data_IF_406222937634
#
_entry.id   IF_406222937634
#
_cell.length_a   1.000
_cell.length_b   1.000
_cell.length_c   1.000
_cell.angle_alpha   90.00
_cell.angle_beta   90.00
_cell.angle_gamma   90.00
#
_symmetry.space_group_name_H-M   'P 1'
#
loop_
_entity.id
_entity.type
_entity.pdbx_description
1 polymer ?
#
# COMPACT_ATOMS: atom_id res chain seq x y z
N UNK A 1 -7.47 28.22 -46.81
CA UNK A 1 -7.14 28.42 -45.71
C UNK A 1 -7.05 27.34 -44.97
N UNK A 2 -5.49 27.31 -45.01
CA UNK A 2 -4.93 25.97 -44.25
C UNK A 2 -5.75 25.91 -42.59
N UNK A 3 -6.37 25.00 -41.97
CA UNK A 3 -6.85 25.63 -40.65
C UNK A 3 -5.47 25.40 -40.01
N UNK A 4 -4.59 25.80 -39.43
CA UNK A 4 -3.59 25.75 -38.16
C UNK A 4 -4.04 24.80 -37.37
N UNK A 5 -3.61 23.41 -37.41
CA UNK A 5 -3.47 22.38 -37.19
C UNK A 5 -3.63 22.64 -35.42
N UNK A 6 -4.17 21.26 -34.63
CA UNK A 6 -4.44 21.38 -33.43
C UNK A 6 -2.67 21.87 -32.69
N UNK A 7 -2.11 22.32 -31.78
CA UNK A 7 -0.79 22.63 -30.77
C UNK A 7 0.03 20.91 -30.86
N UNK A 8 -0.90 20.11 -30.90
CA UNK A 8 -0.64 18.73 -30.72
C UNK A 8 -0.09 18.15 -31.82
N UNK A 9 -0.52 18.44 -33.06
CA UNK A 9 -0.16 18.52 -34.55
C UNK A 9 1.75 18.52 -34.71
N UNK A 10 1.75 19.60 -34.13
CA UNK A 10 2.83 20.15 -33.93
C UNK A 10 4.06 19.10 -32.69
N UNK A 11 3.68 18.46 -32.12
CA UNK A 11 4.29 17.14 -31.51
C UNK A 11 4.93 16.38 -32.12
N UNK A 12 6.49 15.71 -32.03
CA UNK A 12 6.88 14.64 -32.63
C UNK A 12 6.59 13.07 -31.73
N UNK A 13 5.44 12.71 -31.89
CA UNK A 13 5.22 11.70 -31.45
C UNK A 13 6.30 10.60 -31.09
N UNK A 14 7.16 10.32 -32.29
CA UNK A 14 8.63 9.48 -32.33
C UNK A 14 9.31 9.97 -30.59
N UNK A 15 9.37 10.93 -30.37
CA UNK A 15 10.26 11.56 -29.18
C UNK A 15 10.03 10.70 -28.04
N UNK A 16 11.09 10.26 -27.45
CA UNK A 16 10.67 9.87 -25.96
C UNK A 16 9.82 10.86 -24.93
N UNK A 17 8.89 10.62 -24.18
CA UNK A 17 7.97 11.51 -23.65
C UNK A 17 7.06 12.22 -24.30
N UNK A 18 6.92 11.83 -25.65
CA UNK A 18 5.58 12.81 -26.22
C UNK A 18 5.06 12.28 -25.96
N UNK A 19 4.05 11.16 -25.58
CA UNK A 19 3.12 10.89 -25.04
C UNK A 19 2.16 11.53 -24.02
N UNK A 20 3.17 11.47 -23.19
CA UNK A 20 2.53 12.60 -21.67
C UNK A 20 2.41 14.18 -22.42
N UNK A 21 3.09 14.83 -23.49
CA UNK A 21 2.38 15.70 -24.11
C UNK A 21 0.60 15.66 -24.45
N UNK A 22 1.10 14.61 -25.51
CA UNK A 22 -0.41 13.95 -26.26
C UNK A 22 -1.68 13.77 -25.55
N UNK A 23 -1.35 13.29 -24.50
CA UNK A 23 -2.05 13.13 -23.23
C UNK A 23 -2.98 14.09 -22.93
N UNK A 24 -2.33 15.64 -22.21
CA UNK A 24 -2.97 16.75 -22.04
C UNK A 24 -4.26 16.87 -22.31
N UNK A 25 -5.16 16.82 -22.32
CA UNK A 25 -6.63 17.40 -22.55
C UNK A 25 -7.01 18.85 -22.68
N UNK A 26 -7.35 19.65 -23.46
CA UNK A 26 -7.36 20.86 -23.27
C UNK A 26 -6.27 22.06 -22.98
N UNK A 27 -6.40 22.74 -21.93
CA UNK A 27 -5.14 23.32 -22.23
C UNK A 27 -3.73 22.90 -21.72
N UNK A 28 -3.01 23.27 -22.29
CA UNK A 28 -1.31 22.46 -21.65
C UNK A 28 -1.23 22.82 -20.47
N UNK A 29 -0.71 22.17 -19.17
CA UNK A 29 -0.44 22.48 -17.76
C UNK A 29 0.80 21.25 -17.91
N UNK A 30 2.14 21.52 -18.33
CA UNK A 30 3.56 20.86 -17.85
C UNK A 30 3.79 20.50 -16.29
N UNK A 31 3.61 19.37 -15.87
CA UNK A 31 4.60 19.68 -14.89
C UNK A 31 5.11 18.42 -14.28
N UNK A 32 6.77 18.98 -14.00
CA UNK A 32 7.55 17.45 -13.54
C UNK A 32 7.45 16.48 -13.01
N UNK A 33 6.30 16.48 -11.76
CA UNK A 33 5.67 15.55 -11.16
C UNK A 33 5.01 14.38 -11.74
N UNK A 34 4.32 15.00 -12.89
CA UNK A 34 3.11 14.53 -13.66
C UNK A 34 4.46 13.32 -14.82
N UNK A 35 5.29 14.61 -15.00
CA UNK A 35 5.56 13.62 -15.81
C UNK A 35 7.13 12.43 -15.67
N UNK A 36 7.72 12.57 -15.12
CA UNK A 36 8.02 11.22 -14.00
C UNK A 36 7.24 10.72 -13.69
N UNK A 37 5.99 10.71 -13.49
CA UNK A 37 5.06 9.39 -12.90
C UNK A 37 4.76 8.97 -14.07
N UNK A 38 4.31 9.81 -15.51
CA UNK A 38 4.26 9.10 -16.79
C UNK A 38 5.53 8.18 -17.56
N UNK A 39 6.71 8.82 -17.46
CA UNK A 39 7.71 8.29 -17.53
C UNK A 39 8.21 6.99 -17.12
N UNK A 40 7.55 6.87 -15.73
CA UNK A 40 7.96 5.68 -14.87
C UNK A 40 9.54 5.02 -14.56
N UNK A 41 10.75 6.13 -14.97
CA UNK A 41 12.12 5.71 -15.32
C UNK A 41 12.24 5.19 -14.12
N UNK A 42 13.32 4.18 -13.98
CA UNK A 42 14.30 3.70 -12.92
C UNK A 42 15.05 4.89 -12.24
N UNK A 43 15.56 4.81 -11.43
CA UNK A 43 16.53 5.57 -10.41
C UNK A 43 17.52 6.11 -11.25
N UNK A 44 18.42 4.72 -11.40
CA UNK A 44 19.65 4.77 -12.24
C UNK A 44 19.64 5.54 -13.46
N UNK A 45 18.61 5.81 -14.22
CA UNK A 45 18.01 6.39 -15.41
C UNK A 45 17.75 7.92 -14.72
N UNK A 46 17.28 8.60 -13.83
CA UNK A 46 16.78 9.95 -13.47
C UNK A 46 17.43 11.13 -13.98
N UNK A 47 18.57 10.96 -14.09
CA UNK A 47 19.62 12.13 -14.85
C UNK A 47 19.41 12.10 -15.87
N UNK A 48 18.91 11.43 -17.12
CA UNK A 48 18.21 11.49 -18.32
C UNK A 48 16.94 12.21 -18.42
N UNK A 49 16.41 11.80 -17.49
CA UNK A 49 14.91 12.17 -17.69
C UNK A 49 14.79 13.74 -17.34
N UNK A 50 15.87 14.19 -16.57
CA UNK A 50 16.12 15.86 -16.46
C UNK A 50 16.77 16.65 -17.99
N UNK A 51 17.39 15.86 -18.20
CA UNK A 51 17.91 16.65 -19.36
C UNK A 51 16.76 16.51 -20.76
N UNK A 52 15.94 15.10 -20.74
CA UNK A 52 14.81 15.15 -21.38
C UNK A 52 13.62 15.69 -21.17
N UNK A 53 13.33 16.21 -20.27
CA UNK A 53 12.57 17.49 -19.82
C UNK A 53 13.00 18.75 -20.07
N UNK A 54 14.10 18.75 -19.80
CA UNK A 54 14.96 20.32 -20.35
C UNK A 54 14.83 20.48 -22.14
N UNK A 55 15.03 19.34 -22.91
CA UNK A 55 14.96 19.62 -24.11
C UNK A 55 13.93 19.86 -24.60
N UNK A 56 13.02 19.33 -23.74
CA UNK A 56 11.68 19.03 -24.26
C UNK A 56 10.95 20.72 -24.06
N UNK A 57 10.90 21.35 -23.34
CA UNK A 57 11.17 22.72 -22.69
C UNK A 57 11.19 24.28 -23.66
N UNK A 58 12.71 23.40 -23.75
CA UNK A 58 13.36 24.56 -24.73
C UNK A 58 12.68 23.93 -26.13
N UNK A 59 12.37 23.21 -26.51
CA UNK A 59 11.66 23.12 -27.98
C UNK A 59 10.45 23.33 -27.96
N UNK A 60 9.55 23.13 -26.97
CA UNK A 60 7.90 23.58 -26.99
C UNK A 60 7.53 25.51 -26.94
N UNK A 61 9.10 25.96 -26.19
CA UNK A 61 9.46 27.37 -26.58
C UNK A 61 9.85 28.07 -27.65
N UNK A 62 9.56 26.84 -28.90
CA UNK A 62 9.93 27.14 -30.33
C UNK A 62 8.95 26.92 -31.06
N UNK A 63 8.02 26.21 -30.40
CA UNK A 63 6.69 25.92 -31.00
C UNK A 63 6.04 27.23 -32.00
N UNK A 64 5.49 26.48 -32.98
CA UNK A 64 4.30 27.84 -33.60
C UNK A 64 3.07 28.51 -32.95
N UNK A 65 2.85 27.35 -32.09
CA UNK A 65 1.77 27.75 -30.89
C UNK A 65 1.78 28.34 -30.09
N UNK A 66 1.19 29.62 -29.77
CA UNK A 66 1.58 30.61 -28.72
C UNK A 66 1.50 29.62 -27.52
N UNK A 67 0.22 28.86 -27.09
CA UNK A 67 -0.08 28.75 -25.86
C UNK A 67 0.75 27.53 -25.17
N UNK A 68 1.23 26.83 -26.34
CA UNK A 68 2.79 25.47 -26.08
C UNK A 68 3.69 26.56 -25.29
N UNK A 69 4.11 28.08 -26.57
CA UNK A 69 5.03 28.35 -25.67
C UNK A 69 5.15 28.99 -24.72
N UNK A 70 4.04 29.93 -24.37
CA UNK A 70 3.32 30.23 -22.96
C UNK A 70 3.54 28.79 -21.78
N UNK A 71 3.38 27.91 -22.21
CA UNK A 71 2.77 27.12 -21.09
C UNK A 71 4.72 26.38 -21.08
N UNK A 72 5.38 26.07 -21.81
CA UNK A 72 7.03 25.54 -21.86
C UNK A 72 7.80 26.82 -20.96
N UNK A 73 7.45 28.21 -21.23
CA UNK A 73 8.08 29.09 -20.82
C UNK A 73 7.69 29.31 -18.82
N UNK A 74 6.38 28.94 -18.75
CA UNK A 74 5.62 29.15 -17.12
C UNK A 74 5.94 27.31 -16.59
N UNK A 75 6.79 26.63 -17.32
CA UNK A 75 6.77 25.29 -16.62
C UNK A 75 8.07 24.78 -16.00
N UNK A 76 7.98 24.31 -14.89
CA UNK A 76 8.88 24.33 -13.38
C UNK A 76 10.08 23.52 -14.40
N UNK A 77 11.35 23.72 -13.84
CA UNK A 77 12.46 23.19 -13.68
C UNK A 77 12.17 21.49 -13.56
N UNK A 78 11.95 20.37 -14.18
CA UNK A 78 12.42 19.00 -13.58
C UNK A 78 13.93 19.15 -12.69
N UNK A 79 13.65 19.04 -11.05
CA UNK A 79 15.28 19.01 -10.43
C UNK A 79 15.09 17.67 -9.74
N UNK A 80 16.35 17.42 -9.18
CA UNK A 80 17.12 16.37 -8.65
C UNK A 80 15.94 15.76 -7.34
N UNK A 81 15.51 17.16 -6.84
CA UNK A 81 14.53 16.81 -5.19
C UNK A 81 13.40 16.38 -5.46
N UNK A 82 12.55 16.56 -7.28
CA UNK A 82 11.23 16.50 -7.74
C UNK A 82 11.26 14.76 -7.65
N UNK A 83 12.40 14.41 -8.22
CA UNK A 83 12.76 12.82 -8.52
C UNK A 83 12.85 12.09 -7.24
N UNK A 84 14.31 12.61 -6.40
CA UNK A 84 14.23 12.16 -4.63
C UNK A 84 12.40 12.25 -3.74
N UNK A 85 12.12 12.98 -3.81
CA UNK A 85 10.69 12.95 -3.71
C UNK A 85 9.83 11.72 -4.30
N UNK A 86 9.67 11.64 -5.49
CA UNK A 86 8.74 10.69 -6.19
C UNK A 86 9.33 9.41 -5.87
N UNK A 87 10.88 8.89 -5.75
CA UNK A 87 11.15 8.06 -5.59
C UNK A 87 10.99 7.48 -3.89
N UNK A 88 11.13 8.22 -2.90
CA UNK A 88 10.52 8.23 -1.28
C UNK A 88 8.95 7.82 -1.76
N UNK A 89 8.64 8.80 -2.29
CA UNK A 89 7.08 8.42 -2.07
C UNK A 89 6.64 6.91 -2.29
N UNK A 90 7.04 6.50 -3.79
CA UNK A 90 7.21 4.86 -4.36
C UNK A 90 7.49 4.03 -3.26
N UNK A 91 8.76 4.18 -2.46
CA UNK A 91 9.46 3.30 -1.68
C UNK A 91 8.28 3.03 -0.47
N UNK A 92 7.65 4.85 0.05
CA UNK A 92 7.08 4.20 0.94
C UNK A 92 5.33 3.34 0.54
N UNK A 93 4.88 3.62 -0.71
CA UNK A 93 3.76 2.33 -1.16
C UNK A 93 4.51 1.32 -1.41
N UNK A 94 5.77 1.07 -1.70
CA UNK A 94 5.64 -0.69 -1.76
C UNK A 94 5.94 -1.10 -0.70
N UNK A 95 6.08 -0.38 0.88
CA UNK A 95 6.78 -1.02 1.89
C UNK A 95 5.27 -1.03 2.41
N UNK A 96 4.12 -0.18 2.11
CA UNK A 96 3.05 -0.03 2.59
C UNK A 96 2.21 -1.51 2.01
N UNK A 97 2.43 -2.13 0.77
CA UNK A 97 2.48 -2.66 0.23
C UNK A 97 2.28 -3.75 0.27
N UNK A 98 3.90 -4.22 0.91
CA UNK A 98 4.66 -5.49 1.63
C UNK A 98 3.92 -5.75 2.88
N UNK A 99 3.50 -4.43 3.81
CA UNK A 99 3.40 -4.83 4.79
C UNK A 99 1.67 -5.18 4.92
N UNK A 100 0.92 -4.35 4.31
CA UNK A 100 -0.47 -5.30 3.91
C UNK A 100 -0.72 -7.07 3.22
N UNK A 101 0.17 -7.16 1.84
CA UNK A 101 0.14 -8.57 1.71
C UNK A 101 0.44 -9.49 2.84
N UNK A 102 1.59 -9.26 4.00
CA UNK A 102 2.02 -9.59 5.41
C UNK A 102 0.92 -10.03 5.60
N UNK A 103 0.31 -8.93 5.67
CA UNK A 103 -0.74 -8.93 7.20
C UNK A 103 -1.33 -10.05 6.05
N UNK A 104 -2.48 -9.67 4.92
CA UNK A 104 -2.79 -10.59 4.31
C UNK A 104 -2.54 -12.52 4.19
N UNK A 105 -1.76 -12.41 4.49
CA UNK A 105 -1.01 -13.92 4.22
C UNK A 105 -1.40 -14.57 5.39
N UNK A 106 -1.28 -14.17 6.79
CA UNK A 106 -1.18 -13.97 8.44
C UNK A 106 -2.52 -14.25 8.38
N UNK A 107 -3.56 -13.43 8.34
CA UNK A 107 -4.69 -13.45 8.48
C UNK A 107 -5.35 -14.86 7.63
N UNK A 108 -5.12 -14.99 6.54
CA UNK A 108 -5.46 -16.44 5.50
C UNK A 108 -4.84 -17.47 6.47
N UNK A 109 -3.66 -18.13 7.30
CA UNK A 109 -3.43 -18.81 8.11
C UNK A 109 -3.92 -18.97 9.31
N UNK A 110 -4.35 -17.76 10.00
CA UNK A 110 -5.34 -18.16 10.77
C UNK A 110 -6.62 -18.16 10.61
N UNK A 111 -7.34 -18.04 9.27
CA UNK A 111 -8.44 -18.38 9.19
C UNK A 111 -8.67 -20.05 8.99
N UNK A 112 -7.54 -20.61 8.30
CA UNK A 112 -7.40 -21.84 7.58
C UNK A 112 -6.66 -22.83 9.20
N UNK A 113 -6.30 -22.18 10.36
CA UNK A 113 -6.19 -23.08 11.55
C UNK A 113 -7.57 -22.82 12.02
N UNK A 114 -8.21 -21.88 12.03
CA UNK A 114 -9.62 -22.23 12.74
C UNK A 114 -10.58 -22.90 12.67
N UNK A 115 -10.64 -23.40 10.95
CA UNK A 115 -11.47 -24.12 9.90
C UNK A 115 -11.29 -25.51 10.58
N UNK A 116 -9.72 -25.72 10.61
CA UNK A 116 -9.25 -26.80 11.31
C UNK A 116 -9.32 -26.92 12.55
N UNK A 117 -9.64 -26.28 13.43
CA UNK A 117 -10.15 -25.97 14.77
C UNK A 117 -11.54 -26.53 14.88
N UNK A 118 -12.75 -25.76 13.88
CA UNK A 118 -13.72 -25.88 13.89
C UNK A 118 -14.02 -27.29 13.58
N UNK A 119 -13.17 -27.84 12.44
CA UNK A 119 -13.76 -29.58 11.84
C UNK A 119 -13.04 -30.49 12.95
N UNK A 120 -12.45 -30.10 13.75
CA UNK A 120 -11.73 -30.93 14.45
C UNK A 120 -12.76 -31.11 15.62
N UNK A 121 -13.43 -29.99 16.23
CA UNK A 121 -14.23 -29.93 17.13
C UNK A 121 -15.98 -30.37 16.84
N UNK A 122 -16.55 -30.35 15.19
CA UNK A 122 -17.26 -30.97 14.86
C UNK A 122 -17.19 -32.33 14.60
N UNK A 123 -16.18 -33.10 14.26
CA UNK A 123 -15.73 -34.41 14.39
C UNK A 123 -15.68 -35.37 15.15
N UNK A 124 -14.80 -34.36 16.34
CA UNK A 124 -15.43 -35.36 17.81
C UNK A 124 -17.18 -34.81 18.19
N UNK A 125 -17.56 -34.07 18.18
CA UNK A 125 -19.15 -33.75 18.64
C UNK A 125 -19.62 -34.77 17.63
N UNK A 126 -19.44 -35.43 16.30
CA UNK A 126 -20.21 -36.72 15.81
C UNK A 126 -20.03 -37.91 16.46
N UNK A 127 -18.36 -38.11 16.71
CA UNK A 127 -18.13 -38.92 17.33
C UNK A 127 -18.82 -39.67 18.69
N UNK A 128 -19.31 -38.35 19.48
CA UNK A 128 -19.46 -38.77 20.89
C UNK A 128 -20.97 -38.94 21.06
N UNK A 129 -21.90 -37.98 19.62
CA UNK A 129 -23.25 -38.74 19.50
C UNK A 129 -23.38 -39.96 18.76
N UNK A 130 -22.66 -40.61 18.20
CA UNK A 130 -22.30 -41.91 17.84
C UNK A 130 -22.18 -43.00 18.57
N UNK A 131 -21.41 -42.65 19.20
CA UNK A 131 -21.00 -43.43 20.70
C UNK A 131 -22.02 -43.83 21.77
N UNK A 132 -22.82 -42.59 22.01
CA UNK A 132 -24.21 -42.30 22.61
C UNK A 132 -25.32 -43.49 22.26
N UNK A 133 -25.80 -43.13 21.09
CA UNK A 133 -26.63 -44.44 20.01
C UNK A 133 -26.29 -45.08 19.79
N UNK A 134 -25.00 -45.57 20.03
CA UNK A 134 -24.60 -47.33 19.93
C UNK A 134 -24.96 -48.07 21.38
N UNK A 135 -24.04 -47.39 22.48
CA UNK A 135 -24.33 -47.66 23.75
C UNK A 135 -25.74 -47.94 24.58
N UNK A 136 -26.79 -46.61 23.69
CA UNK A 136 -28.40 -47.06 24.13
C UNK A 136 -28.88 -48.15 23.43
N UNK A 137 -28.41 -48.87 22.68
CA UNK A 137 -29.55 -49.97 22.15
C UNK A 137 -29.14 -51.43 22.64
N UNK A 138 -28.01 -51.34 23.22
CA UNK A 138 -28.46 -52.34 24.31
C UNK A 138 -29.06 -52.40 25.42
N UNK A 139 -29.76 -51.44 25.88
CA UNK A 139 -30.36 -51.25 27.57
C UNK A 139 -31.43 -50.94 27.39
N UNK A 140 -32.23 -51.19 26.27
CA UNK A 140 -33.86 -50.81 26.47
C UNK A 140 -34.49 -52.20 26.03
N UNK A 141 -34.62 -53.18 27.22
CA UNK A 141 -35.28 -54.15 27.37
C UNK A 141 -36.13 -53.70 28.80
N UNK A 142 -37.01 -52.97 29.17
CA UNK A 142 -37.90 -52.73 30.62
C UNK A 142 -37.14 -51.95 31.20
N UNK A 143 -38.14 -50.87 31.42
CA UNK A 143 -39.06 -50.64 32.40
C UNK A 143 -40.64 -49.38 32.54
N UNK A 144 -41.54 -49.50 32.32
CA UNK A 144 -42.48 -48.75 32.08
C UNK A 144 -42.93 -48.31 33.88
N UNK A 145 -42.32 -47.34 34.04
CA UNK A 145 -42.82 -47.15 35.22
C UNK A 145 -43.68 -45.26 35.36
N UNK A 146 -44.76 -45.23 35.25
CA UNK A 146 -45.93 -44.66 35.79
C UNK A 146 -45.18 -43.72 37.27
N UNK A 147 -44.76 -42.07 37.45
CA UNK A 147 -44.53 -41.86 38.17
C UNK A 147 -44.54 -39.93 37.95
N UNK A 148 -45.32 -39.61 38.46
CA UNK A 148 -46.22 -38.63 38.99
C UNK A 148 -44.77 -37.93 39.36
N UNK A 149 -44.72 -36.32 38.79
CA UNK A 149 -43.40 -35.51 39.63
C UNK A 149 -44.46 -34.18 39.59
N UNK A 150 -44.16 -33.46 40.81
CA UNK A 150 -44.47 -32.23 41.34
C UNK A 150 -44.16 -31.18 40.71
N UNK A 151 -44.26 -30.23 40.40
CA UNK A 151 -44.19 -29.14 40.65
C UNK A 151 -43.77 -28.40 41.43
N UNK A 152 -42.20 -27.71 41.85
CA UNK A 152 -41.36 -26.91 42.33
C UNK A 152 -40.53 -25.80 41.24
N UNK A 153 -41.72 -24.86 41.74
CA UNK A 153 -41.10 -23.25 41.52
C UNK A 153 -40.14 -23.23 42.64
N UNK A 154 -38.71 -22.50 42.16
CA UNK A 154 -37.90 -22.16 42.64
C UNK A 154 -37.17 -21.17 41.97
N UNK A 155 -37.86 -19.85 42.62
CA UNK A 155 -36.95 -18.52 41.91
C UNK A 155 -35.91 -18.36 43.17
N UNK A 156 -34.70 -17.60 42.12
CA UNK A 156 -33.67 -17.71 42.66
C UNK A 156 -32.94 -16.46 41.93
N UNK A 157 -33.32 -15.63 42.41
CA UNK A 157 -32.37 -13.76 42.55
C UNK A 157 -30.93 -13.83 42.56
N UNK A 158 -30.54 -13.47 41.73
CA UNK A 158 -29.01 -13.53 42.06
C UNK A 158 -28.14 -12.24 40.77
N UNK A 159 -28.28 -11.22 41.35
CA UNK A 159 -27.60 -9.91 41.23
C UNK A 159 -26.66 -10.60 41.90
N UNK A 160 -25.00 -9.67 42.51
CA UNK A 160 -24.61 -9.12 40.84
C UNK A 160 -23.13 -9.58 40.96
N UNK A 161 -22.47 -8.52 40.01
CA UNK A 161 -20.90 -7.87 40.68
C UNK A 161 -20.42 -7.47 39.15
N UNK A 162 -20.39 -5.95 39.08
CA UNK A 162 -19.37 -5.66 38.17
C UNK A 162 -17.92 -5.94 37.90
N UNK A 163 -17.60 -5.55 36.39
CA UNK A 163 -16.34 -5.88 36.19
C UNK A 163 -15.80 -4.66 35.64
N UNK A 164 -14.25 -3.94 36.16
CA UNK A 164 -13.97 -3.14 36.11
C UNK A 164 -13.07 -3.23 35.28
N UNK A 165 -12.62 -1.90 34.07
CA UNK A 165 -12.02 -1.38 33.56
C UNK A 165 -10.53 -2.15 33.27
N UNK A 166 -10.50 -2.69 32.58
CA UNK A 166 -8.75 -2.99 31.62
C UNK A 166 -8.63 -2.50 30.60
N UNK A 167 -8.08 -0.91 30.49
CA UNK A 167 -7.66 -0.12 30.14
C UNK A 167 -6.16 -0.56 29.31
N UNK A 168 -6.14 -0.81 28.36
CA UNK A 168 -5.32 -1.14 27.55
C UNK A 168 -3.65 0.20 27.87
N UNK A 169 -2.84 -1.03 27.82
CA UNK A 169 -1.28 -0.30 27.66
C UNK A 169 -0.85 0.30 26.57
N UNK A 170 -0.87 1.43 25.97
CA UNK A 170 -0.39 2.32 25.40
C UNK A 170 1.06 1.73 24.58
N UNK A 171 1.10 0.37 23.97
CA UNK A 171 2.50 0.48 23.52
C UNK A 171 3.20 1.38 22.68
N UNK A 172 3.84 2.18 23.40
CA UNK A 172 4.62 3.62 23.14
C UNK A 172 6.39 2.76 22.49
N UNK A 173 6.07 2.65 21.22
CA UNK A 173 7.44 2.03 20.32
C UNK A 173 8.08 3.55 20.43
N UNK A 174 8.99 2.99 21.50
CA UNK A 174 10.53 4.04 21.34
C UNK A 174 11.47 3.54 20.30
N UNK A 175 11.53 3.73 19.24
CA UNK A 175 12.46 3.92 18.03
C UNK A 175 13.69 4.65 18.69
N UNK A 176 14.85 4.03 19.08
CA UNK A 176 15.92 4.60 18.97
C UNK A 176 17.03 4.82 18.36
N UNK A 177 17.00 5.55 16.93
CA UNK A 177 17.47 5.90 16.23
C UNK A 177 19.51 6.10 16.72
N UNK A 178 20.09 4.68 16.32
CA UNK A 178 21.42 5.04 16.81
C UNK A 178 22.24 5.88 15.35
N UNK A 179 22.60 7.27 15.22
CA UNK A 179 23.03 7.99 14.30
C UNK A 179 24.75 7.67 14.45
N UNK A 180 24.89 6.58 13.53
CA UNK A 180 26.45 6.32 12.68
C UNK A 180 26.89 7.71 12.04
N UNK A 181 27.63 7.99 13.19
CA UNK A 181 28.63 9.73 12.74
C UNK A 181 29.52 9.08 11.93
N UNK A 182 29.62 9.31 10.63
CA UNK A 182 30.86 8.86 9.61
C UNK A 182 31.60 10.42 9.47
N UNK A 183 32.92 10.52 10.38
CA UNK A 183 33.71 11.24 10.51
C UNK A 183 34.52 10.82 9.11
N UNK A 184 34.16 11.44 7.70
CA UNK A 184 35.03 11.51 6.86
C UNK A 184 35.82 12.65 6.70
N UNK A 185 37.57 12.22 7.67
CA UNK A 185 37.99 13.06 7.39
C UNK A 185 39.33 12.94 6.16
N UNK A 186 38.76 13.39 5.01
CA UNK A 186 40.05 12.98 4.02
C UNK A 186 40.46 14.72 3.42
N UNK A 187 41.41 15.04 4.36
CA UNK A 187 42.51 15.71 3.67
C UNK A 187 43.14 15.22 2.12
N UNK A 188 43.18 16.16 1.23
CA UNK A 188 43.63 16.84 -0.08
C UNK A 188 44.60 17.36 0.22
N UNK A 189 45.53 16.95 -0.09
CA UNK A 189 46.63 17.94 -0.25
C UNK A 189 46.93 18.24 -1.76
N UNK A 190 46.31 19.27 -1.96
CA UNK A 190 46.36 20.14 -3.50
C UNK A 190 48.25 20.46 -3.93
N UNK A 191 49.35 19.81 -3.96
CA UNK A 191 50.14 20.29 -4.52
C UNK A 191 50.44 21.16 -5.61
N UNK A 192 50.42 22.41 -5.43
CA UNK A 192 50.25 23.20 -6.59
C UNK A 192 51.97 23.50 -7.39
N UNK A 193 52.23 23.14 -8.65
CA UNK A 193 52.77 22.93 -9.68
C UNK A 193 52.53 24.34 -10.43
N UNK A 194 53.19 25.47 -10.82
CA UNK A 194 53.12 26.57 -11.75
C UNK A 194 54.16 25.56 -13.34
N UNK A 195 53.37 26.13 -14.07
CA UNK A 195 54.32 26.66 -15.48
C UNK A 195 53.75 27.39 -16.19
#
# INVERSE_FOLDING_TARGET
MSSLGTWRDGINDRRKGAGYFLTLNGDPSFKPADYIKYRAVQRDQSLALIEEWSRWMIDLQKSPYEVMRRTAVAAPALTQNNLDEYYQDRVSVDREQDALESSRRQLRAADGQLTSRIQKRQGKSNRYVNEFIEGERDNVDTVACDGEADLVDDEREGDPMGNERGEDPAYTLRVEYKADVVDDEREQDLEYTPR
#
